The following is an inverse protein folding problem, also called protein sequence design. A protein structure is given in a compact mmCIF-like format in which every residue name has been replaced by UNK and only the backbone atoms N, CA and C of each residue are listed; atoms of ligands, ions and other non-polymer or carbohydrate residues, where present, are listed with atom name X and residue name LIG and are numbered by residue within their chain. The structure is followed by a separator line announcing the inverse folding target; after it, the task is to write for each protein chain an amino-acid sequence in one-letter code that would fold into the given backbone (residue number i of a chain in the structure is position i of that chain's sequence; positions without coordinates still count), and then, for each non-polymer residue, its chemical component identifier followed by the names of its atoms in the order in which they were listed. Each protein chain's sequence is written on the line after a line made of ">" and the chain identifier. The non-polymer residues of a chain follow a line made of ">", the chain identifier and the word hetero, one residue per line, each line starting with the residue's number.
data_IF_840806098276
#
_entry.id   IF_840806098276
#
_cell.length_a   1.000
_cell.length_b   1.000
_cell.length_c   1.000
_cell.angle_alpha   90.00
_cell.angle_beta   90.00
_cell.angle_gamma   90.00
#
_symmetry.space_group_name_H-M   'P 1'
#
loop_
_entity.id
_entity.type
_entity.pdbx_description
1 polymer ?
#
# COMPACT_ATOMS: atom_id res chain seq x y z
N UNK A 1 36.99 -15.03 45.05
CA UNK A 1 37.76 -13.86 43.95
C UNK A 1 37.16 -13.12 42.96
N UNK A 2 36.46 -11.77 43.07
CA UNK A 2 35.61 -11.29 42.38
C UNK A 2 36.18 -10.11 41.84
N UNK A 3 36.24 -10.17 40.84
CA UNK A 3 36.75 -9.12 39.54
C UNK A 3 36.10 -8.26 39.00
N UNK A 4 36.05 -7.12 40.08
CA UNK A 4 35.97 -5.80 39.25
C UNK A 4 35.88 -5.72 37.84
N UNK A 5 34.59 -4.83 36.80
CA UNK A 5 34.87 -4.63 35.75
C UNK A 5 34.97 -2.90 35.43
N UNK A 6 36.51 -2.32 35.43
CA UNK A 6 36.14 -0.94 35.74
C UNK A 6 35.65 -0.75 33.95
N UNK A 7 34.70 0.13 33.87
CA UNK A 7 33.95 0.89 32.41
C UNK A 7 34.83 2.17 32.65
N UNK A 8 35.01 2.57 31.56
CA UNK A 8 35.57 3.92 31.05
C UNK A 8 34.42 4.36 30.15
N UNK A 9 33.95 5.53 30.87
CA UNK A 9 32.96 6.80 29.84
C UNK A 9 33.47 7.14 29.39
N UNK A 10 34.05 7.28 27.52
CA UNK A 10 34.26 8.26 27.11
C UNK A 10 33.52 9.74 26.83
N UNK A 11 33.41 10.80 26.90
CA UNK A 11 32.75 11.92 26.33
C UNK A 11 32.89 12.40 24.97
N UNK A 12 31.95 12.19 24.77
CA UNK A 12 31.14 12.39 22.84
C UNK A 12 30.98 13.87 22.88
N UNK A 13 32.34 14.71 22.51
CA UNK A 13 32.48 16.65 22.18
C UNK A 13 31.84 16.56 20.91
N UNK A 14 30.50 17.06 21.13
CA UNK A 14 29.55 17.21 19.83
C UNK A 14 30.10 18.90 19.57
N UNK A 15 31.19 19.02 18.28
CA UNK A 15 30.92 20.05 17.95
C UNK A 15 30.00 20.67 16.65
N UNK A 16 28.99 21.91 17.33
CA UNK A 16 27.98 22.46 17.02
C UNK A 16 28.59 23.55 15.72
N UNK A 17 28.62 23.23 14.72
CA UNK A 17 28.83 24.35 13.21
C UNK A 17 27.60 25.41 12.80
N UNK A 18 27.13 26.61 13.06
CA UNK A 18 26.45 27.27 12.67
C UNK A 18 26.28 27.88 11.35
N UNK A 19 25.85 27.48 10.32
CA UNK A 19 25.62 27.86 9.10
C UNK A 19 24.42 28.77 9.21
N UNK A 20 25.18 30.29 8.72
CA UNK A 20 24.54 31.38 8.58
C UNK A 20 24.08 31.45 7.20
N UNK A 21 23.19 31.87 6.49
CA UNK A 21 22.36 31.84 5.27
C UNK A 21 22.41 33.36 4.96
N UNK A 22 23.10 33.85 4.09
CA UNK A 22 22.28 35.72 3.63
C UNK A 22 21.05 35.16 3.01
N UNK A 23 20.13 36.33 3.49
CA UNK A 23 18.92 36.46 2.67
C UNK A 23 19.25 37.45 1.18
N UNK A 24 18.47 36.99 0.54
CA UNK A 24 18.44 37.18 -0.80
C UNK A 24 17.06 38.04 -0.70
N UNK A 25 16.90 39.25 -0.93
CA UNK A 25 15.47 40.04 -2.11
C UNK A 25 15.56 40.08 -2.88
N UNK A 26 14.49 39.91 -3.92
CA UNK A 26 14.26 40.78 -4.94
C UNK A 26 13.46 41.64 -4.88
N UNK A 27 13.59 43.13 -4.61
CA UNK A 27 12.70 44.20 -5.09
C UNK A 27 12.47 44.40 -7.10
N UNK A 28 11.02 44.15 -6.99
CA UNK A 28 10.76 44.16 -8.41
C UNK A 28 10.12 45.56 -8.46
N UNK A 29 9.98 46.45 -9.27
CA UNK A 29 9.14 47.42 -9.03
C UNK A 29 7.61 47.61 -10.05
N UNK A 30 6.98 47.94 -9.97
CA UNK A 30 5.68 48.33 -10.59
C UNK A 30 6.06 49.29 -12.01
N UNK A 31 5.40 48.80 -13.04
CA UNK A 31 5.11 49.73 -14.27
C UNK A 31 3.49 49.37 -14.42
N UNK A 32 2.93 50.30 -14.92
CA UNK A 32 1.44 50.41 -15.12
C UNK A 32 0.68 50.34 -16.40
N UNK A 33 -0.27 49.61 -16.98
CA UNK A 33 -1.91 50.33 -17.32
C UNK A 33 -1.63 50.59 -18.85
N UNK A 34 -2.14 49.54 -20.10
CA UNK A 34 -2.84 49.98 -20.96
C UNK A 34 -4.11 49.63 -21.13
N UNK A 35 -5.25 50.27 -21.50
CA UNK A 35 -6.79 49.70 -22.00
C UNK A 35 -7.13 49.86 -22.95
N UNK A 36 -8.16 48.95 -22.97
CA UNK A 36 -8.88 48.55 -24.25
C UNK A 36 -8.53 47.96 -25.26
N UNK A 37 -9.50 46.84 -25.78
CA UNK A 37 -10.88 46.92 -25.92
C UNK A 37 -11.78 45.63 -26.40
N UNK A 38 -13.46 45.66 -26.13
CA UNK A 38 -13.96 44.44 -25.96
C UNK A 38 -14.11 44.03 -27.54
N UNK A 39 -13.82 43.26 -27.61
CA UNK A 39 -14.59 42.00 -28.84
C UNK A 39 -15.48 40.60 -28.13
N UNK A 40 -16.80 41.13 -27.88
CA UNK A 40 -17.09 39.87 -27.37
C UNK A 40 -17.53 38.46 -28.48
N UNK A 41 -16.72 37.31 -29.04
CA UNK A 41 -16.79 36.70 -29.36
C UNK A 41 -17.65 35.23 -28.32
N UNK A 42 -18.57 35.28 -28.37
CA UNK A 42 -19.17 34.27 -27.52
C UNK A 42 -18.86 32.37 -27.61
N UNK A 43 -17.66 32.16 -26.87
CA UNK A 43 -17.53 31.18 -26.61
C UNK A 43 -18.69 30.41 -25.43
N UNK A 44 -19.61 29.47 -25.95
CA UNK A 44 -20.23 28.86 -24.79
C UNK A 44 -19.50 28.73 -23.69
N UNK A 45 -19.04 29.29 -22.70
CA UNK A 45 -18.23 28.26 -21.09
C UNK A 45 -19.23 27.41 -20.52
N UNK A 46 -19.28 26.67 -21.04
CA UNK A 46 -19.58 24.97 -20.62
C UNK A 46 -18.69 25.06 -19.50
N UNK A 47 -18.12 25.80 -18.63
CA UNK A 47 -17.84 25.31 -17.30
C UNK A 47 -19.09 24.13 -16.61
N UNK A 48 -18.57 22.91 -16.99
CA UNK A 48 -19.13 21.76 -16.44
C UNK A 48 -18.83 22.13 -15.08
N UNK A 49 -18.74 21.95 -13.84
CA UNK A 49 -18.48 21.71 -13.00
C UNK A 49 -18.82 20.70 -12.57
N UNK A 50 -17.39 19.98 -12.52
CA UNK A 50 -17.36 18.35 -12.38
C UNK A 50 -17.90 18.49 -11.28
N UNK A 51 -18.91 17.64 -10.60
CA UNK A 51 -19.11 17.15 -9.09
C UNK A 51 -18.03 16.35 -8.70
N UNK A 52 -17.68 16.98 -7.78
CA UNK A 52 -16.40 16.03 -6.88
C UNK A 52 -17.02 14.91 -6.54
N UNK A 53 -16.16 14.15 -7.10
CA UNK A 53 -17.13 12.48 -6.74
C UNK A 53 -16.78 12.35 -4.78
N UNK A 54 -17.93 11.33 -4.53
CA UNK A 54 -17.71 11.14 -3.25
C UNK A 54 -16.78 10.11 -2.75
N UNK A 55 -15.96 9.78 -1.80
CA UNK A 55 -15.60 8.96 -1.47
C UNK A 55 -15.37 7.85 -1.56
N UNK A 56 -16.84 7.21 -1.52
CA UNK A 56 -17.03 5.93 -1.88
C UNK A 56 -17.23 5.89 -3.61
N UNK A 57 -17.84 6.63 -4.22
CA UNK A 57 -17.58 6.30 -5.82
C UNK A 57 -16.13 6.70 -6.27
N UNK A 58 -15.36 7.08 -5.55
CA UNK A 58 -13.94 7.06 -5.70
C UNK A 58 -13.14 5.69 -5.73
N UNK A 59 -13.54 5.27 -4.27
CA UNK A 59 -12.96 3.73 -4.13
C UNK A 59 -13.72 2.91 -4.62
N UNK A 60 -15.09 2.78 -5.04
CA UNK A 60 -15.44 2.29 -6.13
C UNK A 60 -14.73 1.85 -7.47
N UNK A 61 -14.40 2.91 -7.84
CA UNK A 61 -13.94 3.38 -9.36
C UNK A 61 -12.32 2.92 -9.35
N UNK A 62 -12.01 2.80 -8.01
CA UNK A 62 -10.34 2.49 -7.82
C UNK A 62 -10.62 0.52 -8.43
N UNK A 63 -11.38 0.00 -7.25
CA UNK A 63 -11.85 -1.06 -8.25
C UNK A 63 -11.88 -1.84 -9.30
N UNK A 64 -13.44 -0.86 -9.88
CA UNK A 64 -13.49 -1.31 -11.10
C UNK A 64 -12.40 -1.06 -12.03
N UNK A 65 -11.84 -0.06 -11.92
CA UNK A 65 -10.26 0.23 -12.85
C UNK A 65 -9.60 -1.14 -12.76
N UNK A 66 -9.06 -1.97 -11.49
CA UNK A 66 -8.30 -3.11 -11.60
C UNK A 66 -8.42 -4.29 -12.62
N UNK A 67 -7.91 -4.42 -13.78
CA UNK A 67 -7.33 -5.60 -14.58
C UNK A 67 -8.12 -6.73 -14.36
N UNK A 68 -8.91 -7.22 -14.73
CA UNK A 68 -9.92 -8.71 -14.54
C UNK A 68 -8.76 -9.99 -14.74
N UNK A 69 -8.63 -10.45 -13.98
CA UNK A 69 -8.10 -11.53 -14.85
C UNK A 69 -8.36 -12.94 -14.11
N UNK A 70 -9.92 -12.66 -13.70
CA UNK A 70 -10.50 -14.45 -12.60
C UNK A 70 -10.03 -14.41 -11.74
N UNK A 71 -10.96 -14.78 -10.95
CA UNK A 71 -10.79 -15.15 -9.13
C UNK A 71 -10.17 -16.27 -8.97
N UNK A 72 -9.40 -16.56 -7.87
CA UNK A 72 -9.13 -18.07 -7.86
C UNK A 72 -10.59 -18.87 -7.18
N UNK A 73 -10.55 -19.59 -7.66
CA UNK A 73 -11.76 -20.70 -7.83
C UNK A 73 -10.89 -21.45 -6.83
N UNK A 74 -12.15 -22.16 -5.72
CA UNK A 74 -11.74 -23.10 -4.87
C UNK A 74 -11.52 -22.81 -3.26
N UNK A 75 -11.66 -23.41 -2.02
CA UNK A 75 -11.97 -22.91 -1.13
C UNK A 75 -11.09 -22.67 -0.01
N UNK A 76 -10.12 -22.24 -0.90
CA UNK A 76 -8.98 -21.04 -0.42
C UNK A 76 -8.55 -20.26 -2.02
N UNK A 77 -8.47 -18.91 -1.53
CA UNK A 77 -8.79 -17.64 -2.81
C UNK A 77 -7.75 -16.62 -1.98
N UNK A 78 -6.85 -16.38 -2.81
CA UNK A 78 -5.62 -15.24 -2.30
C UNK A 78 -6.35 -14.19 -3.12
N UNK A 79 -6.60 -12.72 -2.53
CA UNK A 79 -6.67 -11.73 -2.79
C UNK A 79 -5.44 -10.89 -3.37
N UNK A 80 -4.96 -10.93 -2.16
CA UNK A 80 -3.66 -10.17 -2.05
C UNK A 80 -2.94 -10.79 -1.30
N UNK A 81 -1.34 -11.07 -1.69
CA UNK A 81 -0.96 -10.86 -3.69
C UNK A 81 -1.89 -12.77 -3.81
N UNK A 82 -1.71 -12.62 -5.20
CA UNK A 82 -2.57 -13.05 -6.01
C UNK A 82 -1.47 -14.08 -7.11
N UNK A 83 -1.50 -15.37 -7.47
CA UNK A 83 -0.87 -15.91 -8.59
C UNK A 83 -1.39 -15.86 -9.90
N UNK A 84 -3.10 -15.84 -9.74
CA UNK A 84 -3.78 -15.56 -10.93
C UNK A 84 -3.86 -14.26 -11.56
N UNK A 85 -3.61 -13.08 -10.44
CA UNK A 85 -3.28 -11.71 -11.20
C UNK A 85 -1.83 -11.52 -10.96
N UNK A 86 -1.16 -11.31 -12.55
CA UNK A 86 -0.34 -10.75 -12.34
C UNK A 86 -0.09 -9.38 -11.81
N UNK A 87 -1.09 -8.25 -11.95
CA UNK A 87 -1.11 -6.82 -11.56
C UNK A 87 -0.81 -6.63 -9.65
N UNK A 88 -1.15 -7.74 -9.49
CA UNK A 88 -1.04 -8.65 -7.92
C UNK A 88 0.31 -9.30 -7.09
N UNK A 89 1.69 -8.93 -8.14
CA UNK A 89 2.46 -9.76 -7.57
C UNK A 89 3.52 -8.35 -7.26
N UNK A 90 3.19 -7.30 -8.09
CA UNK A 90 4.09 -6.34 -7.53
C UNK A 90 3.85 -5.07 -6.10
N UNK A 91 4.84 -5.11 -5.78
CA UNK A 91 4.67 -4.19 -4.75
C UNK A 91 5.90 -2.68 -4.03
N UNK A 92 5.19 -1.63 -4.21
CA UNK A 92 6.28 -1.31 -3.73
C UNK A 92 6.72 -1.02 -2.13
N UNK A 93 5.77 -1.26 -1.32
CA UNK A 93 5.86 -1.60 -0.07
C UNK A 93 6.57 -2.42 0.25
N UNK A 94 7.49 -2.69 1.42
CA UNK A 94 7.97 -3.71 2.13
C UNK A 94 7.96 -4.27 2.94
N UNK A 95 6.76 -4.32 3.60
CA UNK A 95 4.95 -4.72 4.57
C UNK A 95 4.20 -5.26 3.67
N UNK A 96 3.85 -5.81 2.90
CA UNK A 96 2.44 -6.42 2.09
C UNK A 96 1.68 -7.08 3.25
N UNK A 97 0.22 -6.14 2.55
CA UNK A 97 -1.14 -7.15 3.30
C UNK A 97 -1.54 -8.45 2.26
N UNK A 98 -1.61 -9.54 3.41
CA UNK A 98 -2.13 -10.75 2.65
C UNK A 98 -3.54 -10.18 3.41
N UNK A 99 -4.69 -11.02 2.05
CA UNK A 99 -5.51 -10.72 1.77
C UNK A 99 -6.47 -12.24 1.09
N UNK A 100 -7.53 -12.81 2.08
CA UNK A 100 -7.53 -13.96 1.96
C UNK A 100 -9.07 -14.61 1.26
N UNK A 101 -9.40 -15.10 0.71
CA UNK A 101 -10.65 -15.83 1.46
C UNK A 101 -10.74 -17.40 1.83
N UNK A 102 -11.67 -18.08 2.79
CA UNK A 102 -10.90 -19.72 3.08
C UNK A 102 -10.71 -19.69 4.15
N UNK A 103 -10.25 -20.80 5.18
CA UNK A 103 -9.78 -20.99 6.40
C UNK A 103 -8.73 -21.47 6.25
N UNK A 104 -7.53 -20.44 6.60
CA UNK A 104 -6.39 -20.22 6.51
C UNK A 104 -5.64 -20.12 7.70
N UNK A 105 -4.53 -21.77 8.08
CA UNK A 105 -4.17 -21.41 9.27
C UNK A 105 -3.01 -20.71 9.57
N UNK A 106 -1.88 -21.18 8.62
CA UNK A 106 -0.56 -20.41 8.68
C UNK A 106 -0.09 -19.31 7.53
N UNK A 107 0.71 -18.31 7.45
CA UNK A 107 1.22 -17.82 6.31
C UNK A 107 2.89 -17.69 6.59
N UNK A 108 3.63 -18.15 6.02
CA UNK A 108 4.90 -18.16 5.87
C UNK A 108 5.76 -16.85 4.96
N UNK A 109 6.35 -16.45 5.14
CA UNK A 109 7.11 -15.70 3.72
C UNK A 109 8.68 -16.45 4.06
N UNK A 110 8.85 -16.53 2.51
CA UNK A 110 10.58 -17.05 1.60
C UNK A 110 10.86 -16.43 1.08
N UNK A 111 12.43 -15.92 0.41
CA UNK A 111 12.98 -15.28 -0.70
C UNK A 111 12.92 -16.54 -1.52
N UNK A 112 13.09 -15.96 -2.25
CA UNK A 112 12.89 -17.22 -3.59
C UNK A 112 14.11 -17.74 -3.79
N UNK A 113 15.20 -16.68 -3.30
CA UNK A 113 16.48 -17.85 -3.77
C UNK A 113 16.74 -18.50 -2.83
N UNK A 114 16.02 -18.75 -1.16
CA UNK A 114 16.42 -20.13 -0.69
C UNK A 114 15.35 -20.13 0.27
N UNK A 115 14.38 -20.92 -0.79
CA UNK A 115 12.94 -21.91 -0.11
C UNK A 115 13.50 -22.35 1.39
N UNK A 116 13.96 -22.30 2.09
CA UNK A 116 14.34 -22.82 3.31
C UNK A 116 14.30 -22.33 4.54
N UNK A 117 14.88 -20.49 3.94
CA UNK A 117 14.81 -19.50 4.81
C UNK A 117 13.23 -18.83 5.26
N UNK A 118 12.99 -19.00 6.62
CA UNK A 118 11.69 -18.61 7.20
C UNK A 118 12.05 -17.11 7.46
N UNK A 119 12.06 -16.07 6.47
CA UNK A 119 11.90 -14.59 7.18
C UNK A 119 10.65 -14.31 8.29
N UNK A 120 9.75 -14.80 7.84
CA UNK A 120 8.49 -14.38 8.67
C UNK A 120 7.78 -16.34 8.68
N UNK A 121 7.04 -16.51 10.18
CA UNK A 121 6.05 -17.08 9.63
C UNK A 121 5.15 -16.86 10.64
N UNK A 122 3.82 -16.70 10.90
CA UNK A 122 2.48 -16.48 11.25
C UNK A 122 1.73 -17.63 11.46
N UNK A 123 1.23 -17.96 12.53
CA UNK A 123 0.14 -18.67 13.03
C UNK A 123 -1.10 -17.67 13.01
N UNK A 124 -1.91 -17.74 12.25
CA UNK A 124 -3.63 -16.85 12.32
C UNK A 124 -4.24 -16.88 13.20
N UNK A 125 -4.90 -15.90 14.47
CA UNK A 125 -5.76 -15.82 15.15
C UNK A 125 -7.02 -15.91 15.18
N UNK A 126 -8.17 -16.15 16.12
CA UNK A 126 -9.06 -16.19 15.37
C UNK A 126 -9.59 -14.80 14.60
N UNK A 127 -9.52 -13.80 15.54
CA UNK A 127 -9.42 -12.47 15.18
C UNK A 127 -9.04 -12.00 13.57
N UNK A 128 -7.66 -12.99 13.05
CA UNK A 128 -7.65 -12.69 11.61
C UNK A 128 -8.62 -13.63 10.81
N UNK A 129 -8.80 -14.69 10.92
CA UNK A 129 -9.76 -15.69 10.58
C UNK A 129 -11.19 -14.78 10.29
N UNK A 130 -11.49 -13.87 11.01
CA UNK A 130 -12.67 -13.56 10.55
C UNK A 130 -12.51 -11.69 9.77
N UNK A 131 -11.28 -11.53 10.21
CA UNK A 131 -11.06 -10.34 8.85
C UNK A 131 -10.36 -10.70 7.62
N UNK A 132 -9.81 -11.95 7.99
CA UNK A 132 -9.23 -12.76 6.45
C UNK A 132 -8.19 -11.14 6.15
N UNK A 133 -7.07 -10.83 6.91
CA UNK A 133 -5.99 -10.33 6.63
C UNK A 133 -5.38 -10.31 7.63
N UNK A 134 -4.16 -9.94 6.95
CA UNK A 134 -3.11 -9.83 8.16
C UNK A 134 -1.79 -9.14 7.44
N UNK A 135 -0.70 -8.58 7.72
CA UNK A 135 0.00 -7.43 7.42
C UNK A 135 1.21 -8.37 8.09
N UNK A 136 2.46 -8.16 6.77
CA UNK A 136 3.94 -9.04 7.23
C UNK A 136 4.12 -8.16 8.52
N UNK A 137 4.74 -8.81 9.37
CA UNK A 137 5.48 -7.99 10.62
C UNK A 137 6.88 -8.63 10.92
N UNK A 138 7.67 -9.37 9.67
CA UNK A 138 8.29 -9.75 10.05
C UNK A 138 9.58 -8.87 10.44
N UNK A 139 10.49 -9.16 11.57
CA UNK A 139 11.39 -7.97 12.33
C UNK A 139 12.52 -7.41 11.08
N UNK A 140 12.60 -7.97 9.80
CA UNK A 140 13.73 -7.43 8.89
C UNK A 140 12.30 -6.83 7.93
N UNK A 141 12.17 -6.06 7.53
CA UNK A 141 11.97 -5.57 5.95
C UNK A 141 12.23 -6.11 5.26
N UNK A 142 11.28 -6.54 4.21
CA UNK A 142 11.39 -6.74 2.77
C UNK A 142 12.41 -5.80 1.61
N UNK A 143 13.21 -6.84 0.63
CA UNK A 143 14.41 -5.90 0.40
C UNK A 143 13.60 -5.21 -1.25
N UNK A 144 13.95 -4.16 -1.07
CA UNK A 144 13.37 -3.60 -2.61
C UNK A 144 14.15 -3.90 -3.52
N UNK A 145 13.85 -4.85 -4.82
CA UNK A 145 14.33 -5.06 -5.83
C UNK A 145 14.55 -7.23 -5.79
N UNK A 146 13.71 -7.30 -4.41
CA UNK A 146 14.05 -9.15 -4.63
C UNK A 146 12.90 -9.44 -4.47
N UNK A 147 12.54 -11.04 -4.91
CA UNK A 147 11.42 -11.50 -5.24
C UNK A 147 11.66 -12.59 -3.54
N UNK A 148 10.15 -12.44 -3.64
CA UNK A 148 9.86 -13.75 -2.64
C UNK A 148 8.66 -14.69 -2.86
N UNK A 149 8.06 -15.46 -2.31
CA UNK A 149 6.95 -16.26 -1.95
C UNK A 149 5.92 -16.73 -0.86
N UNK A 150 5.15 -17.04 -0.64
CA UNK A 150 4.72 -17.06 0.45
C UNK A 150 4.18 -18.44 0.67
N UNK A 151 3.92 -18.79 1.44
CA UNK A 151 3.00 -20.54 1.58
C UNK A 151 1.93 -19.76 2.14
N UNK A 152 0.87 -20.38 1.65
CA UNK A 152 0.19 -20.17 2.65
C UNK A 152 -0.79 -21.79 3.16
N UNK A 153 -0.77 -21.88 4.44
CA UNK A 153 -1.67 -23.18 4.88
C UNK A 153 -2.76 -23.19 5.69
N UNK A 154 -3.79 -23.77 4.34
CA UNK A 154 -5.22 -23.83 4.54
C UNK A 154 -6.12 -25.17 4.91
N UNK A 155 -6.99 -24.69 5.25
CA UNK A 155 -8.26 -26.03 5.47
C UNK A 155 -8.81 -26.29 4.55
N UNK A 156 -9.47 -27.67 4.01
CA UNK A 156 -10.02 -27.82 2.65
C UNK A 156 -11.02 -29.18 3.04
N UNK A 157 -11.94 -29.34 2.09
CA UNK A 157 -12.80 -30.77 2.56
C UNK A 157 -12.35 -31.57 1.28
N UNK A 158 -11.87 -32.58 1.61
CA UNK A 158 -11.55 -33.60 0.40
C UNK A 158 -12.12 -34.98 0.92
N UNK A 159 -13.40 -35.61 0.19
CA UNK A 159 -14.41 -37.01 0.07
C UNK A 159 -14.48 -36.74 1.63
N UNK A 160 -15.19 -35.62 2.12
CA UNK A 160 -16.08 -35.44 3.36
C UNK A 160 -15.50 -34.91 4.69
N UNK A 161 -13.87 -35.48 4.26
CA UNK A 161 -12.99 -35.25 5.44
C UNK A 161 -12.35 -33.63 5.79
N UNK A 162 -11.67 -33.18 6.75
CA UNK A 162 -10.85 -31.69 6.60
C UNK A 162 -9.84 -32.12 5.75
N UNK A 163 -8.85 -31.77 5.06
CA UNK A 163 -7.52 -31.94 5.28
C UNK A 163 -6.87 -30.59 5.02
N UNK A 164 -5.63 -30.37 5.14
CA UNK A 164 -4.75 -29.15 5.14
C UNK A 164 -3.82 -29.05 4.09
N UNK A 165 -3.89 -28.21 2.99
CA UNK A 165 -3.06 -27.86 2.02
C UNK A 165 -2.00 -26.37 1.80
N UNK A 166 -1.61 -26.88 1.42
CA UNK A 166 -0.19 -26.04 1.60
C UNK A 166 -0.22 -25.10 -0.23
N UNK A 167 -0.22 -23.52 -0.37
CA UNK A 167 -0.18 -22.97 -1.99
C UNK A 167 0.80 -22.21 -1.90
N UNK A 168 1.79 -21.72 -2.54
CA UNK A 168 2.58 -20.92 -2.97
C UNK A 168 2.05 -19.90 -3.83
N UNK A 169 2.36 -18.61 -3.10
CA UNK A 169 2.39 -17.68 -4.22
C UNK A 169 3.81 -16.53 -4.43
N UNK A 170 4.03 -15.94 -5.47
CA UNK A 170 5.29 -15.60 -5.44
C UNK A 170 4.77 -13.79 -5.18
N UNK A 171 5.71 -12.76 -4.67
CA UNK A 171 5.54 -11.62 -4.44
C UNK A 171 7.09 -10.86 -5.06
N UNK A 172 6.80 -9.66 -5.12
CA UNK A 172 8.21 -8.97 -6.05
C UNK A 172 8.04 -7.21 -5.38
N UNK A 173 9.08 -7.14 -4.54
CA UNK A 173 8.94 -5.83 -4.61
C UNK A 173 10.12 -5.05 -5.47
N UNK A 174 9.57 -3.87 -5.74
CA UNK A 174 10.43 -2.83 -6.56
C UNK A 174 11.24 -2.43 -6.04
N UNK A 175 12.59 -2.55 -6.98
CA UNK A 175 13.80 -2.23 -6.92
C UNK A 175 13.96 -0.62 -6.26
N UNK A 176 14.96 -0.32 -5.71
CA UNK A 176 15.25 0.94 -5.25
C UNK A 176 15.84 1.93 -6.27
N UNK A 177 16.20 1.65 -7.08
CA UNK A 177 16.74 2.40 -8.27
C UNK A 177 15.81 1.96 -9.78
N UNK A 178 13.99 1.75 -9.15
CA UNK A 178 13.29 1.51 -10.04
C UNK A 178 12.36 3.17 -10.19
N UNK A 179 12.71 3.34 -11.55
CA UNK A 179 12.26 5.14 -11.58
C UNK A 179 10.81 5.34 -10.97
N UNK A 180 10.15 4.32 -10.87
CA UNK A 180 8.56 4.51 -10.42
C UNK A 180 9.07 4.58 -8.90
N UNK A 181 9.78 3.62 -7.96
CA UNK A 181 9.68 3.98 -6.59
C UNK A 181 10.13 5.10 -6.53
N UNK A 182 11.02 6.37 -6.73
CA UNK A 182 11.41 7.64 -6.25
C UNK A 182 10.25 8.33 -6.79
N UNK A 183 9.55 8.27 -7.74
CA UNK A 183 7.82 8.95 -7.93
C UNK A 183 7.43 9.05 -6.87
N UNK A 184 7.13 7.80 -6.83
CA UNK A 184 6.42 7.41 -5.72
C UNK A 184 6.46 8.06 -4.23
N UNK A 185 7.56 7.68 -4.09
CA UNK A 185 8.29 8.15 -2.97
C UNK A 185 7.95 9.67 -2.53
N UNK A 186 8.18 10.36 -3.96
CA UNK A 186 8.05 12.05 -3.75
C UNK A 186 6.55 12.51 -3.39
N UNK A 187 5.95 11.82 -4.66
CA UNK A 187 4.29 12.11 -4.38
C UNK A 187 4.09 11.58 -2.77
N UNK A 188 3.90 10.26 -2.02
CA UNK A 188 3.80 10.33 -0.95
C UNK A 188 4.08 11.27 -0.11
N UNK A 189 5.51 11.69 -0.50
CA UNK A 189 5.78 12.86 0.98
C UNK A 189 5.04 14.00 0.95
N UNK A 190 4.56 14.54 -0.55
CA UNK A 190 4.09 15.44 -0.29
C UNK A 190 2.50 14.72 -0.10
N UNK A 191 1.77 13.70 -0.40
CA UNK A 191 0.69 13.66 0.57
C UNK A 191 0.45 13.46 2.58
N UNK A 192 1.61 13.11 2.36
CA UNK A 192 2.09 13.54 4.05
C UNK A 192 2.06 14.90 4.70
N UNK A 193 2.50 15.68 3.58
CA UNK A 193 2.48 17.49 3.99
C UNK A 193 1.02 17.75 3.81
N UNK A 194 0.36 17.29 3.29
CA UNK A 194 -1.41 17.13 2.84
C UNK A 194 -2.03 16.70 4.09
N UNK A 195 -1.70 15.58 4.64
CA UNK A 195 -2.66 14.52 5.17
C UNK A 195 -2.77 15.68 6.41
N UNK A 196 -2.60 16.22 7.02
CA UNK A 196 -2.83 16.96 8.63
C UNK A 196 -4.62 17.84 8.33
N UNK A 197 -5.32 17.73 7.33
CA UNK A 197 -6.52 17.82 6.89
C UNK A 197 -7.28 16.95 6.64
N UNK A 198 -7.06 15.79 6.55
CA UNK A 198 -7.61 14.30 5.72
C UNK A 198 -7.77 13.75 7.09
N UNK A 199 -9.23 13.19 6.73
CA UNK A 199 -9.88 12.11 7.39
C UNK A 199 -8.72 10.41 7.10
N UNK A 200 -8.96 9.54 8.00
CA UNK A 200 -8.05 8.40 8.09
C UNK A 200 -8.55 7.71 6.27
N UNK A 201 -9.92 7.96 5.70
CA UNK A 201 -10.52 7.22 4.46
C UNK A 201 -9.74 7.77 3.60
N UNK A 202 -9.86 9.46 3.56
CA UNK A 202 -9.40 10.35 2.53
C UNK A 202 -7.99 10.00 2.32
N UNK A 203 -7.36 9.66 3.54
CA UNK A 203 -5.55 9.67 3.23
C UNK A 203 -5.33 8.42 2.63
N UNK A 204 -6.30 7.32 3.22
CA UNK A 204 -5.81 6.01 2.58
C UNK A 204 -6.03 6.00 0.95
N UNK A 205 -7.38 6.33 1.03
CA UNK A 205 -7.82 6.70 -0.90
C UNK A 205 -6.81 7.68 -1.46
N UNK A 206 -6.84 8.34 -0.80
CA UNK A 206 -5.83 9.65 -2.04
C UNK A 206 -4.12 8.45 -2.35
N UNK A 207 -3.61 7.74 -1.30
CA UNK A 207 -2.40 6.85 -1.74
C UNK A 207 -2.75 5.90 -2.03
N UNK A 208 -4.19 5.08 -2.49
CA UNK A 208 -4.45 4.20 -2.68
C UNK A 208 -4.58 4.65 -4.50
N UNK A 209 -4.96 5.74 -4.72
CA UNK A 209 -5.34 6.43 -6.04
C UNK A 209 -4.46 6.86 -6.80
N UNK A 210 -2.54 7.30 -5.57
CA UNK A 210 -1.75 7.11 -6.32
C UNK A 210 -0.58 5.75 -7.01
N UNK A 211 -0.97 4.76 -5.80
CA UNK A 211 -0.81 3.10 -6.08
C UNK A 211 -1.46 2.56 -7.31
N UNK A 212 -2.83 2.88 -7.63
CA UNK A 212 -3.62 2.83 -8.80
C UNK A 212 -2.90 3.25 -9.89
N UNK A 213 -2.69 4.17 -10.50
CA UNK A 213 -2.20 5.36 -11.12
C UNK A 213 -0.36 4.69 -11.52
N UNK A 214 0.03 3.98 -10.99
CA UNK A 214 1.57 3.27 -10.90
C UNK A 214 1.43 1.64 -11.22
N UNK A 215 -0.14 1.28 -11.30
CA UNK A 215 -0.25 -0.15 -11.33
C UNK A 215 0.11 -1.01 -10.32
N UNK A 216 0.25 -0.37 -8.76
CA UNK A 216 0.94 -1.41 -8.17
C UNK A 216 -0.31 -1.89 -7.30
N UNK A 217 -1.24 -2.52 -7.07
CA UNK A 217 -2.55 -2.89 -6.77
C UNK A 217 -2.57 -3.36 -5.18
N UNK A 218 -1.01 -4.27 -5.04
CA UNK A 218 -0.84 -4.80 -3.95
C UNK A 218 -1.16 -3.40 -2.89
N UNK A 219 -0.18 -2.50 -2.89
CA UNK A 219 -0.24 -1.25 -2.24
C UNK A 219 -1.52 -0.71 -1.96
N UNK A 220 -2.27 -0.26 -3.10
CA UNK A 220 -3.73 -0.52 -3.73
C UNK A 220 -4.39 -1.24 -2.25
N UNK A 221 -4.63 -2.08 -2.14
CA UNK A 221 -5.46 -3.29 -1.33
C UNK A 221 -4.93 -3.03 0.15
N UNK A 222 -3.62 -2.80 0.44
CA UNK A 222 -2.80 -2.34 1.51
C UNK A 222 -3.32 -1.64 2.11
N UNK A 223 -3.43 0.15 1.25
CA UNK A 223 -4.26 1.34 1.88
C UNK A 223 -5.47 1.17 2.26
N UNK A 224 -6.23 0.26 1.57
CA UNK A 224 -7.69 0.36 1.61
C UNK A 224 -8.24 -0.16 3.29
N UNK A 225 -7.32 -1.20 2.86
CA UNK A 225 -7.32 -2.53 3.87
C UNK A 225 -6.73 -1.99 5.43
N UNK A 226 -6.36 -1.17 4.96
CA UNK A 226 -5.71 -0.56 6.62
C UNK A 226 -6.13 0.13 7.62
N UNK A 227 -7.67 0.86 6.64
CA UNK A 227 -8.56 1.99 7.20
C UNK A 227 -9.01 1.44 9.28
N UNK A 228 -8.51 1.58 9.91
CA UNK A 228 -8.94 1.11 11.44
C UNK A 228 -10.53 2.42 11.43
N UNK A 229 -11.38 1.14 11.37
CA UNK A 229 -12.95 1.30 12.34
C UNK A 229 -13.56 2.17 10.89
N UNK A 230 -13.14 1.53 9.50
CA UNK A 230 -13.68 1.84 8.44
C UNK A 230 -15.44 2.34 8.90
N UNK A 231 -15.98 3.23 7.81
CA UNK A 231 -17.39 3.67 7.72
C UNK A 231 -17.86 2.64 6.60
N UNK A 232 -19.26 2.27 6.96
CA UNK A 232 -19.93 1.28 6.44
C UNK A 232 -20.16 1.10 5.12
N UNK A 233 -19.50 2.11 4.11
CA UNK A 233 -19.88 2.74 3.09
C UNK A 233 -18.39 1.53 2.44
N UNK A 234 -17.69 2.50 3.20
CA UNK A 234 -15.88 1.58 2.85
C UNK A 234 -16.05 0.23 2.82
N UNK A 235 -16.85 -0.62 3.90
CA UNK A 235 -16.85 -1.73 4.55
C UNK A 235 -17.05 -2.46 3.94
N UNK A 236 -18.64 -1.87 3.26
CA UNK A 236 -19.34 -2.99 1.76
C UNK A 236 -18.40 -2.89 0.36
N UNK A 237 -18.01 -1.89 0.09
CA UNK A 237 -16.51 -1.68 -1.20
C UNK A 237 -16.11 -2.48 -1.08
N UNK A 238 -15.56 -3.10 0.22
CA UNK A 238 -14.31 -3.95 0.52
C UNK A 238 -15.05 -5.31 0.38
N UNK A 239 -15.87 -5.62 1.05
CA UNK A 239 -17.12 -7.05 1.21
C UNK A 239 -17.02 -7.02 -0.26
N UNK A 240 -17.64 -6.17 -1.35
CA UNK A 240 -18.00 -6.43 -2.88
C UNK A 240 -16.74 -7.25 -3.64
N UNK A 241 -15.60 -6.30 -2.74
CA UNK A 241 -14.42 -6.42 -4.02
C UNK A 241 -13.92 -8.09 -3.43
N UNK A 242 -13.78 -8.46 -2.50
CA UNK A 242 -13.52 -9.80 -2.11
C UNK A 242 -14.36 -10.57 -2.75
N UNK A 243 -15.65 -10.28 -2.77
CA UNK A 243 -16.57 -11.56 -3.22
C UNK A 243 -16.54 -12.09 -4.93
N UNK A 244 -16.04 -10.07 -5.08
CA UNK A 244 -16.04 -10.57 -6.76
C UNK A 244 -14.16 -10.97 -7.07
N UNK A 245 -13.24 -11.00 -6.49
CA UNK A 245 -11.62 -11.40 -6.62
C UNK A 245 -12.04 -12.95 -6.68
N UNK A 246 -13.01 -13.50 -5.93
CA UNK A 246 -13.21 -15.06 -5.44
C UNK A 246 -14.25 -16.08 -6.30
N UNK A 247 -14.49 -15.01 -7.39
CA UNK A 247 -15.39 -16.08 -7.84
C UNK A 247 -14.84 -16.50 -9.28
#
# INVERSE_FOLDING_TARGET
>A
MSKLIRVHILPLIVVMASFSFPAFSPSVKSLATTQSDAVSLGIPQNKQAQKKKSIAERLADIFRRQPDTGGTQGEFCSISPSKENPYLRYAWSDRPLFVWQGKVKKIEVHPKGNPQDILWSHLLTEQEQIEQKVRYSGSQALQPGQEYFYLVTYETIENKEPITKTKEISLIVLGANHEKRSRIDAKLAEIGNQSQTMDAEELALTKAELFAEENLWLDVIRETFSVQNPSIVWEQILKDYRTKSCK
#
